data_IF_010338997777
#
_entry.id   IF_010338997777
#
_cell.length_a   1.000
_cell.length_b   1.000
_cell.length_c   1.000
_cell.angle_alpha   90.00
_cell.angle_beta   90.00
_cell.angle_gamma   90.00
#
_symmetry.space_group_name_H-M   'P 1'
#
loop_
_entity.id
_entity.type
_entity.pdbx_description
1 polymer ?
#
# COMPACT_ATOMS: atom_id res chain seq x y z
N UNK A 1 -2.33 25.86 16.08
CA UNK A 1 -3.45 25.87 16.96
C UNK A 1 -4.52 25.71 15.72
N UNK A 2 -5.64 24.81 16.20
CA UNK A 2 -6.45 24.77 15.20
C UNK A 2 -7.59 25.44 14.96
N UNK A 3 -8.26 25.86 13.78
CA UNK A 3 -9.31 27.00 13.93
C UNK A 3 -10.65 26.17 14.45
N UNK A 4 -11.31 27.61 15.68
CA UNK A 4 -12.53 27.01 15.91
C UNK A 4 -13.74 26.03 15.32
N UNK A 5 -13.66 26.83 14.49
CA UNK A 5 -14.70 26.03 13.39
C UNK A 5 -14.34 25.00 13.07
N UNK A 6 -13.49 24.26 12.72
CA UNK A 6 -12.62 23.16 12.32
C UNK A 6 -13.04 22.14 13.42
N UNK A 7 -12.27 22.75 14.76
CA UNK A 7 -12.27 21.90 16.13
C UNK A 7 -13.86 21.34 16.51
N UNK A 8 -14.62 22.30 17.03
CA UNK A 8 -16.03 22.00 16.70
C UNK A 8 -16.63 21.17 15.83
N UNK A 9 -16.51 21.12 14.39
CA UNK A 9 -17.06 20.03 13.38
C UNK A 9 -16.08 18.45 13.63
N UNK A 10 -14.91 18.54 14.13
CA UNK A 10 -13.94 17.83 14.12
C UNK A 10 -14.69 16.95 15.88
N UNK A 11 -14.96 17.77 16.85
CA UNK A 11 -15.11 16.83 18.17
C UNK A 11 -16.45 16.14 17.84
N UNK A 12 -17.37 16.86 17.17
CA UNK A 12 -18.83 16.39 17.00
C UNK A 12 -18.80 14.93 16.49
N UNK A 13 -17.70 14.67 15.19
CA UNK A 13 -17.77 13.72 14.48
C UNK A 13 -16.60 12.61 15.39
N UNK A 14 -15.96 12.98 16.07
CA UNK A 14 -15.13 12.08 17.10
C UNK A 14 -16.06 11.73 18.07
N UNK A 15 -16.89 12.17 18.51
CA UNK A 15 -18.17 12.19 19.46
C UNK A 15 -19.14 11.06 18.77
N UNK A 16 -19.54 11.17 18.07
CA UNK A 16 -20.11 10.21 16.83
C UNK A 16 -18.91 8.96 16.80
N UNK A 17 -18.25 9.28 16.55
CA UNK A 17 -17.02 7.71 16.48
C UNK A 17 -17.20 7.07 17.83
N UNK A 18 -16.46 7.58 18.99
CA UNK A 18 -16.44 6.83 20.29
C UNK A 18 -18.28 6.20 20.30
N UNK A 19 -19.11 7.10 20.08
CA UNK A 19 -20.25 6.35 20.40
C UNK A 19 -20.75 5.29 19.21
N UNK A 20 -20.05 4.72 18.52
CA UNK A 20 -20.44 3.81 17.09
C UNK A 20 -21.44 4.76 15.75
N UNK A 21 -21.80 5.74 16.04
CA UNK A 21 -22.95 6.25 15.37
C UNK A 21 -22.39 7.06 13.61
N UNK A 22 -21.14 6.96 13.64
CA UNK A 22 -20.74 7.47 12.10
C UNK A 22 -20.69 6.63 11.16
N UNK A 23 -20.63 7.66 10.30
CA UNK A 23 -20.45 7.00 8.41
C UNK A 23 -19.16 7.61 7.90
N UNK A 24 -18.53 6.59 6.90
CA UNK A 24 -17.54 6.90 5.81
C UNK A 24 -17.56 8.74 6.04
N UNK A 25 -18.43 9.76 5.92
CA UNK A 25 -18.14 10.92 5.59
C UNK A 25 -17.79 11.66 6.65
N UNK A 26 -17.93 11.43 7.56
CA UNK A 26 -17.34 11.46 9.40
C UNK A 26 -15.96 11.35 9.05
N UNK A 27 -15.52 10.42 8.27
CA UNK A 27 -14.24 9.80 8.61
C UNK A 27 -13.68 10.59 7.65
N UNK A 28 -13.63 10.88 6.35
CA UNK A 28 -13.44 11.78 5.38
C UNK A 28 -13.55 13.14 5.76
N UNK A 29 -14.04 13.89 6.21
CA UNK A 29 -14.61 14.82 7.19
C UNK A 29 -13.27 15.07 7.68
N UNK A 30 -12.88 14.15 9.36
CA UNK A 30 -12.09 14.21 9.88
C UNK A 30 -10.68 14.28 9.47
N UNK A 31 -10.42 13.29 7.92
CA UNK A 31 -9.20 13.11 7.44
C UNK A 31 -8.87 14.45 6.47
N UNK A 32 -10.18 15.31 5.94
CA UNK A 32 -9.86 16.53 5.16
C UNK A 32 -9.53 17.43 6.43
N UNK A 33 -10.40 17.68 7.18
CA UNK A 33 -10.45 18.71 7.86
C UNK A 33 -8.90 18.93 8.64
N UNK A 34 -8.22 17.48 9.55
CA UNK A 34 -7.55 17.65 10.53
C UNK A 34 -5.91 17.59 9.46
N UNK A 35 -6.15 16.82 8.06
CA UNK A 35 -4.86 16.95 7.48
C UNK A 35 -3.48 17.49 7.68
N UNK A 36 -4.08 18.91 7.74
CA UNK A 36 -3.09 19.82 8.24
C UNK A 36 -2.00 19.91 9.39
N UNK A 37 -3.08 19.54 10.31
CA UNK A 37 -2.72 19.75 11.98
C UNK A 37 -2.11 18.35 12.15
N UNK A 38 -2.24 17.31 11.12
CA UNK A 38 -1.59 16.31 11.84
C UNK A 38 -0.14 15.53 11.70
N UNK A 39 0.43 15.19 12.45
CA UNK A 39 2.00 14.77 12.53
C UNK A 39 2.69 14.16 10.89
N UNK A 40 3.38 15.32 10.01
CA UNK A 40 3.52 14.92 8.85
C UNK A 40 3.99 13.95 8.48
N UNK A 41 4.21 13.01 9.60
CA UNK A 41 4.86 11.25 9.05
C UNK A 41 4.41 10.15 9.78
N UNK A 42 2.89 10.62 10.28
CA UNK A 42 1.83 9.50 10.92
C UNK A 42 1.28 8.98 9.41
N UNK A 43 0.75 7.83 10.08
CA UNK A 43 -0.13 6.98 8.81
C UNK A 43 -1.51 7.60 8.58
N UNK A 44 -2.18 8.78 9.47
CA UNK A 44 -3.42 9.53 9.57
C UNK A 44 -3.17 10.25 8.50
N UNK A 45 -1.79 11.10 8.53
CA UNK A 45 -1.51 12.04 7.66
C UNK A 45 -1.26 11.31 5.75
N UNK A 46 -0.47 10.38 5.85
CA UNK A 46 -0.55 9.47 4.86
C UNK A 46 -1.87 8.95 4.03
N UNK A 47 -2.73 8.44 4.95
CA UNK A 47 -4.34 8.44 4.26
C UNK A 47 -4.83 9.43 4.26
N UNK A 48 -4.62 10.13 5.03
CA UNK A 48 -5.68 12.06 4.42
C UNK A 48 -5.05 12.32 3.23
N UNK A 49 -4.25 12.32 3.28
CA UNK A 49 -3.06 12.77 1.47
C UNK A 49 -3.93 11.59 0.35
N UNK A 50 -3.72 10.25 0.43
CA UNK A 50 -4.51 8.96 -0.29
C UNK A 50 -5.74 9.22 -0.48
N UNK A 51 -6.79 10.03 0.62
CA UNK A 51 -7.91 10.10 0.48
C UNK A 51 -8.36 11.21 -0.57
N UNK A 52 -7.68 12.45 -0.11
CA UNK A 52 -8.10 13.53 -0.70
C UNK A 52 -7.13 13.89 -2.43
N UNK A 53 -6.63 12.75 -2.95
CA UNK A 53 -6.22 13.11 -4.27
C UNK A 53 -6.13 11.42 -4.86
N UNK A 54 -7.09 11.31 -6.08
CA UNK A 54 -7.73 10.41 -6.58
C UNK A 54 -6.18 9.91 -7.31
N UNK A 55 -5.30 10.36 -7.84
CA UNK A 55 -4.14 9.73 -8.50
C UNK A 55 -3.13 10.23 -7.71
N UNK A 56 -2.28 8.81 -7.54
CA UNK A 56 -1.28 9.17 -6.73
C UNK A 56 -0.14 8.59 -7.53
N UNK A 57 0.94 9.65 -6.90
CA UNK A 57 2.22 9.59 -7.55
C UNK A 57 3.05 9.74 -6.62
N UNK A 58 2.64 9.53 -5.25
CA UNK A 58 3.69 10.16 -3.97
C UNK A 58 3.09 9.54 -3.00
N UNK A 59 3.51 9.54 -1.82
CA UNK A 59 3.24 8.92 -0.25
C UNK A 59 3.78 7.33 -0.47
N UNK A 60 3.42 6.90 1.29
CA UNK A 60 3.86 5.52 1.28
C UNK A 60 3.20 4.63 0.75
N UNK A 61 1.96 5.06 0.74
CA UNK A 61 1.29 3.60 -0.43
C UNK A 61 1.83 3.70 -1.73
N UNK A 62 2.17 4.66 -2.95
CA UNK A 62 2.27 4.69 -3.63
C UNK A 62 4.10 3.77 -3.84
N UNK A 63 4.91 4.58 -2.68
CA UNK A 63 6.12 3.78 -2.45
C UNK A 63 6.26 2.27 -2.18
N UNK A 64 4.92 1.76 -1.67
CA UNK A 64 4.83 0.56 -1.42
C UNK A 64 4.35 -0.52 -2.34
N UNK A 65 3.77 -0.09 -3.09
CA UNK A 65 2.77 -0.39 -4.83
C UNK A 65 4.53 -0.30 -5.92
N UNK A 66 5.00 0.52 -5.74
CA UNK A 66 6.49 1.13 -6.86
C UNK A 66 7.40 0.10 -6.01
N UNK A 67 7.70 -0.21 -4.85
CA UNK A 67 8.58 -1.77 -4.68
C UNK A 67 8.36 -2.89 -4.79
N UNK A 68 7.05 -3.18 -5.20
CA UNK A 68 6.61 -4.20 -5.84
C UNK A 68 6.69 -4.66 -7.06
N UNK A 69 6.30 -3.39 -7.76
CA UNK A 69 6.63 -3.28 -9.34
C UNK A 69 7.99 -3.46 -9.72
N UNK A 70 8.85 -2.57 -8.97
CA UNK A 70 10.46 -2.74 -9.32
C UNK A 70 11.08 -4.28 -9.29
N UNK A 71 10.41 -5.26 -8.14
CA UNK A 71 10.47 -6.31 -7.54
C UNK A 71 10.40 -7.23 -8.83
N UNK A 72 8.54 -6.89 -9.25
CA UNK A 72 8.52 -7.93 -10.32
C UNK A 72 8.92 -7.56 -11.55
N UNK A 73 9.72 -6.28 -12.03
CA UNK A 73 10.01 -5.97 -13.05
C UNK A 73 11.45 -6.92 -13.37
N UNK A 74 12.13 -6.76 -12.41
CA UNK A 74 13.56 -7.43 -11.98
C UNK A 74 13.19 -8.57 -11.88
N UNK A 75 11.97 -10.00 -11.79
CA UNK A 75 11.92 -10.63 -11.65
C UNK A 75 11.43 -10.98 -13.32
N UNK A 76 11.07 -10.38 -13.70
CA UNK A 76 10.21 -10.62 -15.49
C UNK A 76 11.38 -10.40 -16.71
N UNK A 77 12.01 -9.36 -15.95
CA UNK A 77 13.31 -9.45 -16.95
C UNK A 77 14.58 -10.73 -16.72
N UNK A 78 14.88 -10.16 -15.65
CA UNK A 78 16.37 -11.49 -15.01
C UNK A 78 15.98 -13.14 -14.88
N UNK A 79 15.06 -12.93 -14.35
CA UNK A 79 14.55 -14.65 -13.87
C UNK A 79 13.40 -15.10 -14.52
N UNK A 80 12.47 -14.75 -15.12
CA UNK A 80 11.71 -15.42 -16.30
C UNK A 80 12.15 -14.88 -17.14
N UNK A 81 12.51 -13.80 -18.05
CA UNK A 81 13.30 -14.15 -19.42
C UNK A 81 14.71 -14.01 -19.39
N UNK A 82 15.18 -14.53 -18.32
CA UNK A 82 16.75 -15.27 -18.73
C UNK A 82 17.31 -13.75 -19.09
N UNK A 83 16.78 -12.30 -19.46
CA UNK A 83 17.58 -11.26 -19.46
C UNK A 83 19.20 -10.91 -18.49
N UNK A 84 20.39 -10.77 -19.68
CA UNK A 84 21.51 -10.72 -19.00
C UNK A 84 21.04 -9.40 -18.92
N UNK A 85 21.72 -8.65 -17.52
CA UNK A 85 22.10 -7.03 -16.79
C UNK A 85 23.26 -6.54 -18.16
N UNK A 86 22.96 -5.45 -18.82
CA UNK A 86 23.23 -5.18 -19.92
C UNK A 86 24.08 -3.76 -19.33
N UNK A 87 25.14 -3.49 -19.07
CA UNK A 87 25.45 -2.07 -18.44
C UNK A 87 26.76 -1.12 -19.31
N UNK A 88 26.56 -1.74 -20.93
CA UNK A 88 26.83 -0.93 -22.09
C UNK A 88 26.22 0.26 -22.12
N UNK A 89 24.65 -0.13 -21.88
CA UNK A 89 23.85 1.51 -22.05
C UNK A 89 23.58 2.14 -20.87
N UNK A 90 22.77 3.31 -20.78
CA UNK A 90 22.02 3.68 -19.51
C UNK A 90 20.99 3.01 -18.73
N UNK A 91 20.86 2.70 -17.63
CA UNK A 91 20.01 1.53 -16.77
C UNK A 91 18.68 2.10 -16.63
N UNK A 92 17.38 2.34 -16.73
CA UNK A 92 16.56 2.22 -16.36
C UNK A 92 16.34 3.17 -14.81
N UNK A 93 15.83 4.09 -14.74
CA UNK A 93 15.20 4.10 -13.24
C UNK A 93 14.78 3.21 -12.17
N UNK A 94 13.66 2.15 -13.16
CA UNK A 94 13.02 1.39 -11.98
C UNK A 94 14.45 0.24 -11.59
N UNK A 95 15.63 -0.22 -12.31
CA UNK A 95 16.30 -0.91 -11.59
C UNK A 95 17.31 -0.49 -10.71
N UNK A 96 17.60 0.86 -11.16
CA UNK A 96 18.52 1.82 -10.30
C UNK A 96 17.72 1.80 -8.63
N UNK A 97 16.39 2.03 -8.68
CA UNK A 97 15.48 1.92 -7.59
C UNK A 97 15.28 0.94 -6.78
N UNK A 98 15.27 -0.24 -7.66
CA UNK A 98 15.35 -1.88 -7.38
C UNK A 98 16.14 -1.70 -6.09
N UNK A 99 17.24 -2.10 -6.88
CA UNK A 99 18.41 -1.95 -5.94
C UNK A 99 18.79 -1.32 -4.95
N UNK A 100 18.11 -0.20 -4.73
CA UNK A 100 18.35 0.61 -3.69
C UNK A 100 17.31 0.34 -2.52
N UNK A 101 15.95 -0.41 -2.99
CA UNK A 101 14.93 -0.94 -2.22
C UNK A 101 15.03 -1.94 -1.73
N UNK A 102 15.70 -2.53 -2.34
CA UNK A 102 16.53 -3.99 -1.85
C UNK A 102 17.44 -4.20 -0.64
N UNK A 103 18.60 -2.86 -1.14
CA UNK A 103 19.48 -2.65 0.06
C UNK A 103 18.99 -2.50 1.05
N UNK A 104 17.54 -1.29 1.65
CA UNK A 104 16.80 -0.92 2.80
C UNK A 104 16.32 -2.44 3.38
N UNK A 105 15.72 -3.59 2.64
CA UNK A 105 15.30 -5.06 3.40
C UNK A 105 16.32 -5.76 3.95
N UNK A 106 18.02 -5.59 3.49
CA UNK A 106 18.71 -6.65 3.81
C UNK A 106 19.32 -5.93 4.81
N UNK A 107 19.39 -6.70 6.64
CA UNK A 107 20.26 -6.30 7.65
C UNK A 107 21.28 -6.07 7.50
N UNK A 108 21.65 -4.59 7.97
CA UNK A 108 23.37 -4.57 7.80
C UNK A 108 24.24 -5.47 7.99
N UNK A 109 24.16 -6.43 9.06
CA UNK A 109 25.09 -7.33 9.62
C UNK A 109 25.03 -8.08 8.57
N UNK A 110 24.19 -8.97 7.69
CA UNK A 110 24.04 -9.59 6.66
C UNK A 110 25.30 -9.12 5.50
N UNK A 111 25.40 -7.92 5.48
CA UNK A 111 25.82 -7.09 4.12
C UNK A 111 27.53 -7.21 5.34
N UNK A 112 27.90 -6.74 6.24
CA UNK A 112 29.39 -6.67 6.63
C UNK A 112 29.67 -7.93 7.03
N UNK A 113 29.22 -9.12 7.25
CA UNK A 113 29.56 -10.48 7.35
C UNK A 113 30.02 -10.98 5.82
N UNK A 114 29.35 -10.82 4.93
CA UNK A 114 29.22 -11.69 3.89
C UNK A 114 30.23 -10.57 2.67
N UNK A 115 30.22 -9.30 2.73
CA UNK A 115 31.41 -8.49 2.09
C UNK A 115 31.79 -7.21 2.29
N UNK A 116 31.85 -7.23 3.87
CA UNK A 116 33.02 -6.31 4.44
C UNK A 116 32.15 -4.90 4.61
N UNK A 117 31.14 -4.37 4.00
CA UNK A 117 30.44 -2.98 4.04
C UNK A 117 28.91 -3.04 4.72
N UNK A 118 28.50 -1.70 5.50
CA UNK A 118 27.39 -1.74 6.20
C UNK A 118 26.53 -1.72 4.64
N UNK A 119 25.44 -1.29 5.02
CA UNK A 119 23.84 -1.06 4.33
C UNK A 119 24.16 0.58 3.93
N UNK A 120 24.72 1.25 4.36
CA UNK A 120 24.96 2.69 4.28
C UNK A 120 25.68 3.00 2.97
N UNK A 121 27.00 2.13 3.34
CA UNK A 121 28.42 2.18 2.29
C UNK A 121 27.81 1.09 1.03
N UNK A 122 27.27 0.42 1.14
CA UNK A 122 26.80 -0.53 -0.25
C UNK A 122 25.93 0.72 -0.88
N UNK A 123 24.88 1.36 -0.58
CA UNK A 123 24.37 2.35 -1.35
C UNK A 123 25.32 3.76 -1.95
N UNK A 124 26.05 3.52 -0.68
CA UNK A 124 26.94 4.97 -1.27
C UNK A 124 27.90 4.65 -2.62
N UNK A 125 28.23 3.10 -2.73
CA UNK A 125 29.01 2.29 -3.24
C UNK A 125 28.39 2.44 -4.86
N UNK A 126 27.14 1.85 -4.63
CA UNK A 126 25.71 1.79 -5.63
C UNK A 126 26.16 3.01 -6.38
N UNK A 127 25.77 3.90 -5.53
CA UNK A 127 25.14 5.28 -6.60
C UNK A 127 26.16 6.10 -6.72
N UNK A 128 27.62 5.56 -6.25
CA UNK A 128 28.92 5.85 -7.12
C UNK A 128 29.27 5.49 -8.00
N UNK A 129 28.49 4.67 -8.84
CA UNK A 129 28.72 4.14 -9.96
C UNK A 129 27.94 4.42 -11.40
N UNK A 130 26.77 5.53 -10.87
CA UNK A 130 25.53 6.03 -11.92
C UNK A 130 25.64 7.12 -12.21
N UNK A 131 25.00 7.83 -12.85
CA UNK A 131 24.91 9.35 -12.88
C UNK A 131 23.68 9.09 -13.44
N UNK A 132 22.77 10.53 -13.03
CA UNK A 132 21.31 10.36 -13.63
C UNK A 132 21.70 11.05 -14.67
N UNK A 133 20.62 10.60 -15.97
CA UNK A 133 20.78 11.31 -16.96
C UNK A 133 18.87 11.83 -17.41
N UNK A 134 18.89 11.97 -18.76
CA UNK A 134 16.90 12.44 -18.94
C UNK A 134 16.18 11.36 -18.70
N UNK A 135 16.94 10.25 -19.13
CA UNK A 135 16.12 8.90 -19.51
C UNK A 135 16.69 7.95 -18.56
N UNK A 136 17.55 7.88 -17.71
CA UNK A 136 18.14 6.92 -16.32
C UNK A 136 18.92 6.86 -16.00
N UNK A 137 19.79 5.90 -16.25
CA UNK A 137 21.30 6.21 -15.34
C UNK A 137 22.25 5.82 -15.92
N UNK A 138 23.56 6.51 -16.51
CA UNK A 138 24.54 5.87 -17.11
C UNK A 138 25.70 5.38 -16.57
N UNK A 139 26.26 4.55 -16.33
CA UNK A 139 27.40 4.19 -16.10
C UNK A 139 28.62 4.65 -16.13
N UNK A 140 28.97 4.78 -14.85
CA UNK A 140 30.46 5.51 -14.60
C UNK A 140 31.61 5.32 -14.96
N UNK A 141 32.10 4.21 -14.74
CA UNK A 141 33.46 3.59 -13.52
C UNK A 141 33.40 2.03 -14.24
N UNK A 142 34.26 1.07 -14.91
CA UNK A 142 34.16 -0.11 -15.08
C UNK A 142 33.85 -1.07 -13.76
N UNK A 143 32.85 -2.01 -14.06
CA UNK A 143 32.13 -3.02 -13.04
C UNK A 143 33.17 -3.48 -12.09
N UNK A 144 32.89 -2.85 -10.39
CA UNK A 144 33.79 -3.61 -9.59
C UNK A 144 33.24 -4.69 -8.97
N UNK A 145 33.76 -5.79 -8.44
CA UNK A 145 33.47 -6.73 -7.92
C UNK A 145 32.28 -6.58 -6.24
N UNK A 146 32.79 -5.43 -6.16
CA UNK A 146 31.54 -4.28 -5.00
C UNK A 146 30.28 -4.67 -5.55
N UNK A 147 30.15 -3.76 -6.88
CA UNK A 147 28.90 -3.54 -7.11
C UNK A 147 27.99 -5.02 -7.95
N UNK A 148 28.78 -6.02 -8.34
CA UNK A 148 28.23 -7.28 -8.80
C UNK A 148 27.88 -7.72 -7.11
N UNK A 149 28.92 -8.02 -6.49
CA UNK A 149 28.36 -8.34 -4.73
C UNK A 149 26.83 -7.63 -4.72
N UNK A 150 26.78 -6.76 -4.43
CA UNK A 150 25.99 -5.58 -4.32
C UNK A 150 24.01 -5.88 -5.19
N UNK A 151 24.59 -6.09 -6.46
CA UNK A 151 23.15 -6.49 -7.35
C UNK A 151 23.23 -7.98 -7.42
N UNK A 152 23.93 -8.76 -6.92
CA UNK A 152 23.64 -10.38 -6.69
C UNK A 152 22.56 -10.28 -5.09
N UNK A 153 23.21 -9.68 -4.54
CA UNK A 153 22.90 -9.72 -3.47
C UNK A 153 21.13 -9.07 -3.05
N UNK A 154 20.87 -7.79 -3.83
CA UNK A 154 19.68 -7.35 -4.34
C UNK A 154 18.88 -8.31 -4.80
N UNK A 155 19.49 -8.78 -5.87
CA UNK A 155 18.27 -9.99 -6.41
C UNK A 155 18.16 -11.62 -6.05
N UNK A 156 18.82 -11.80 -4.75
CA UNK A 156 18.50 -12.73 -3.75
C UNK A 156 17.77 -13.31 -3.44
N UNK A 157 16.44 -12.24 -3.40
CA UNK A 157 14.94 -12.43 -2.73
C UNK A 157 14.45 -11.50 -3.26
N UNK A 158 12.59 -12.00 -2.67
CA UNK A 158 11.77 -11.07 -3.32
C UNK A 158 10.86 -10.69 -1.44
N UNK A 159 10.67 -9.50 -1.34
CA UNK A 159 10.08 -9.51 0.06
C UNK A 159 8.82 -8.87 -0.82
N UNK A 160 7.10 -9.54 -0.06
CA UNK A 160 6.10 -8.58 0.10
C UNK A 160 5.26 -8.80 1.55
N UNK A 161 4.80 -7.82 1.41
CA UNK A 161 4.01 -7.59 2.79
C UNK A 161 3.07 -6.51 2.66
N UNK A 162 2.26 -6.46 3.77
CA UNK A 162 1.38 -5.52 3.91
C UNK A 162 2.34 -4.13 4.47
N UNK A 163 1.37 -3.02 3.92
CA UNK A 163 1.65 -2.09 4.45
C UNK A 163 1.69 -1.62 5.73
N UNK A 164 0.15 -1.35 5.82
CA UNK A 164 -0.16 -1.10 7.32
C UNK A 164 -0.88 -2.03 7.90
N UNK A 165 -0.72 -2.26 9.34
CA UNK A 165 -2.29 -3.30 9.91
C UNK A 165 -2.92 -2.83 10.88
N UNK A 166 -3.98 -2.50 10.80
CA UNK A 166 -5.28 -2.20 11.68
C UNK A 166 -4.91 -1.43 12.96
N UNK A 167 -3.97 -2.37 13.64
CA UNK A 167 -3.68 -1.62 14.88
C UNK A 167 -2.33 -0.16 14.96
N UNK A 168 -1.94 -0.52 14.14
CA UNK A 168 -0.96 0.73 13.31
C UNK A 168 -2.10 2.00 12.89
N UNK A 169 -3.10 1.90 11.93
CA UNK A 169 -3.83 2.34 11.94
C UNK A 169 -4.98 3.59 12.80
N UNK A 170 -5.62 3.00 14.13
CA UNK A 170 -6.36 3.10 15.23
C UNK A 170 -5.23 3.50 15.75
N UNK A 171 -3.77 3.31 16.14
CA UNK A 171 -2.96 4.19 16.90
C UNK A 171 -2.76 5.29 16.20
N UNK A 172 -2.39 5.26 14.80
CA UNK A 172 -2.47 6.77 14.49
C UNK A 172 -3.07 7.98 14.58
N UNK A 173 -4.08 7.25 14.30
CA UNK A 173 -5.59 8.14 14.66
C UNK A 173 -5.82 8.60 15.68
N UNK A 174 -6.07 7.95 17.32
CA UNK A 174 -5.64 7.80 18.23
C UNK A 174 -4.87 8.64 18.69
N UNK A 175 -3.38 8.86 18.70
CA UNK A 175 -2.29 9.82 18.34
C UNK A 175 -2.88 11.09 17.73
N UNK A 176 -2.93 11.38 16.66
CA UNK A 176 -3.48 12.55 15.99
C UNK A 176 -4.50 13.18 16.78
N UNK A 177 -5.64 12.72 17.46
CA UNK A 177 -6.60 13.00 17.95
C UNK A 177 -6.27 14.04 19.46
N UNK A 178 -5.71 12.53 20.30
CA UNK A 178 -5.16 12.83 21.38
C UNK A 178 -4.09 14.52 21.32
N UNK A 179 -3.02 13.97 20.15
CA UNK A 179 -2.25 15.27 19.90
C UNK A 179 -3.32 16.77 19.99
N UNK A 180 -4.34 16.49 19.32
CA UNK A 180 -5.23 18.09 19.37
C UNK A 180 -5.95 18.55 20.49
N UNK A 181 -5.68 17.62 21.37
CA UNK A 181 -7.00 17.81 22.41
C UNK A 181 -8.37 17.43 22.12
N UNK A 182 -8.76 16.52 21.11
CA UNK A 182 -9.72 16.28 20.54
C UNK A 182 -10.66 15.11 21.55
N UNK A 183 -9.81 13.99 21.91
CA UNK A 183 -10.37 12.63 21.64
C UNK A 183 -10.83 12.40 23.60
N UNK A 184 -11.79 11.90 23.56
CA UNK A 184 -12.49 12.32 25.20
C UNK A 184 -11.84 11.18 25.62
N UNK A 185 -12.96 9.54 24.95
CA UNK A 185 -13.07 8.40 25.28
C UNK A 185 -11.95 7.42 24.52
N UNK A 186 -11.02 7.09 24.83
CA UNK A 186 -9.86 6.40 24.04
C UNK A 186 -10.39 4.91 23.72
N UNK A 187 -10.91 4.15 24.67
CA UNK A 187 -11.40 3.10 24.93
C UNK A 187 -12.24 2.93 24.09
N UNK A 188 -13.87 3.89 24.49
CA UNK A 188 -14.52 3.74 23.35
C UNK A 188 -14.58 4.09 21.98
N UNK A 189 -13.33 4.74 21.51
CA UNK A 189 -12.71 5.09 19.97
C UNK A 189 -12.02 3.55 19.72
N UNK A 190 -11.36 2.95 20.38
CA UNK A 190 -10.68 1.81 19.80
C UNK A 190 -12.02 0.82 19.65
N UNK A 191 -12.81 0.26 20.71
CA UNK A 191 -13.73 -0.45 20.55
C UNK A 191 -14.61 -0.30 19.09
N UNK A 192 -14.57 0.95 18.76
CA UNK A 192 -14.98 0.99 17.33
C UNK A 192 -13.91 0.63 15.83
N UNK A 193 -13.11 0.19 16.13
CA UNK A 193 -11.78 -0.20 15.73
C UNK A 193 -12.12 -0.91 13.65
N UNK A 194 -12.91 -1.72 14.15
CA UNK A 194 -13.24 -2.41 12.94
C UNK A 194 -14.25 -1.53 11.88
N UNK A 195 -14.97 -1.03 12.37
CA UNK A 195 -15.94 -0.23 12.04
C UNK A 195 -15.22 1.13 11.16
N UNK A 196 -14.16 1.76 11.95
CA UNK A 196 -13.26 3.01 11.38
C UNK A 196 -12.63 1.95 10.18
N UNK A 197 -11.75 0.88 10.19
CA UNK A 197 -11.49 0.00 9.15
C UNK A 197 -11.96 0.08 7.90
N UNK A 198 -13.00 -0.44 8.10
CA UNK A 198 -14.03 -0.73 7.30
C UNK A 198 -14.32 0.47 6.18
N UNK A 199 -14.31 1.68 6.94
CA UNK A 199 -14.84 3.16 6.44
C UNK A 199 -13.72 3.57 5.70
N UNK A 200 -12.50 3.65 6.25
CA UNK A 200 -10.88 3.40 5.48
C UNK A 200 -11.11 2.72 3.93
N UNK A 201 -11.18 1.70 4.47
CA UNK A 201 -11.54 0.36 3.38
C UNK A 201 -12.29 1.00 2.22
N UNK A 202 -13.23 1.48 2.43
CA UNK A 202 -14.27 1.85 1.12
C UNK A 202 -13.64 3.23 0.76
N UNK A 203 -13.16 4.08 1.35
CA UNK A 203 -12.86 5.52 0.91
C UNK A 203 -11.32 5.35 0.19
N UNK A 204 -10.73 4.09 0.00
CA UNK A 204 -9.86 3.75 -0.77
C UNK A 204 -9.88 3.06 -1.82
N UNK A 205 -10.84 2.30 -2.06
CA UNK A 205 -11.39 1.88 -2.83
C UNK A 205 -11.36 2.56 -4.13
N UNK A 206 -10.69 1.63 -5.70
CA UNK A 206 -10.36 1.84 -6.66
C UNK A 206 -10.16 3.24 -6.89
N UNK A 207 -8.45 3.45 -6.28
CA UNK A 207 -7.51 4.49 -6.29
C UNK A 207 -6.87 4.13 -7.49
N UNK A 208 -5.89 5.26 -8.42
CA UNK A 208 -4.95 4.53 -9.31
C UNK A 208 -3.66 5.18 -8.51
N UNK A 209 -2.50 4.33 -9.51
CA UNK A 209 -1.47 4.79 -9.17
C UNK A 209 -0.43 4.95 -10.50
N UNK A 210 0.31 6.20 -10.52
CA UNK A 210 0.79 6.62 -11.79
C UNK A 210 2.12 6.84 -11.75
N UNK A 211 2.83 6.59 -12.87
CA UNK A 211 4.21 6.62 -13.42
C UNK A 211 4.17 7.58 -14.51
N UNK A 212 4.18 8.82 -14.34
CA UNK A 212 4.72 9.63 -15.49
C UNK A 212 2.93 9.97 -15.94
N UNK A 213 2.37 9.61 -16.72
CA UNK A 213 0.77 9.58 -17.43
C UNK A 213 0.14 8.09 -17.14
N UNK A 214 1.27 7.37 -17.09
CA UNK A 214 0.80 5.85 -17.36
C UNK A 214 0.29 5.32 -16.00
N UNK A 215 -0.90 4.44 -15.70
CA UNK A 215 -1.56 3.85 -14.83
C UNK A 215 -0.31 2.33 -14.67
N UNK A 216 0.03 2.69 -13.42
CA UNK A 216 1.29 1.39 -13.48
C UNK A 216 0.35 0.19 -12.44
N UNK A 217 -0.96 0.57 -11.73
CA UNK A 217 -1.39 0.37 -10.57
C UNK A 217 -2.78 0.61 -10.03
N UNK A 218 -3.40 0.02 -8.90
CA UNK A 218 -5.02 0.30 -8.67
C UNK A 218 -5.24 -0.29 -7.28
N UNK A 219 -6.31 0.16 -6.56
CA UNK A 219 -6.28 -0.33 -5.34
C UNK A 219 -7.88 -0.80 -5.05
N UNK A 220 -8.20 -1.74 -4.94
CA UNK A 220 -9.30 -3.01 -4.56
C UNK A 220 -9.61 -3.50 -3.52
N UNK A 221 -10.97 -2.98 -2.99
CA UNK A 221 -11.29 -4.57 -1.98
C UNK A 221 -11.62 -5.82 -2.15
N UNK A 222 -10.90 -6.54 -1.80
CA UNK A 222 -11.15 -7.83 -1.55
C UNK A 222 -10.69 -9.07 -0.78
N UNK A 223 -11.91 -9.98 -1.25
CA UNK A 223 -11.58 -11.50 -0.16
C UNK A 223 -10.82 -12.22 -1.00
N UNK A 224 -9.51 -12.38 -0.60
CA UNK A 224 -8.74 -13.70 -0.87
C UNK A 224 -9.78 -14.85 -0.84
N UNK A 225 -9.76 -15.98 -2.20
CA UNK A 225 -10.16 -17.32 -1.57
C UNK A 225 -9.07 -17.99 -1.62
N UNK A 226 -9.40 -19.00 -0.64
CA UNK A 226 -8.69 -20.33 -0.21
C UNK A 226 -8.96 -21.18 -1.63
N UNK A 227 -7.95 -22.19 -1.76
CA UNK A 227 -8.34 -23.07 -2.73
C UNK A 227 -9.14 -23.81 -2.82
N UNK A 228 -10.43 -23.71 -2.08
CA UNK A 228 -11.35 -24.17 -1.85
C UNK A 228 -12.73 -22.62 -2.10
N UNK A 229 -12.26 -22.10 -2.37
CA UNK A 229 -13.27 -21.17 -2.52
C UNK A 229 -13.82 -20.73 -1.27
N UNK A 230 -12.73 -20.58 -0.51
CA UNK A 230 -13.55 -20.31 1.18
C UNK A 230 -12.59 -18.97 0.84
N UNK A 231 -13.74 -17.87 1.21
CA UNK A 231 -13.54 -16.40 1.34
C UNK A 231 -12.70 -16.35 3.02
N UNK A 232 -11.55 -15.22 2.67
CA UNK A 232 -10.69 -15.04 4.07
C UNK A 232 -11.11 -13.74 4.52
N UNK A 233 -10.33 -13.04 5.01
CA UNK A 233 -10.19 -11.53 5.67
C UNK A 233 -10.38 -10.74 4.54
N UNK A 234 -10.94 -9.25 4.47
CA UNK A 234 -11.29 -8.63 3.39
C UNK A 234 -9.89 -7.81 3.75
N UNK A 235 -9.64 -7.33 2.50
CA UNK A 235 -7.93 -6.39 2.67
C UNK A 235 -8.65 -5.11 1.45
N UNK A 236 -7.62 -4.68 1.49
CA UNK A 236 -7.38 -3.32 0.24
C UNK A 236 -6.11 -4.13 -0.23
N UNK A 237 -6.17 -5.02 -1.33
CA UNK A 237 -5.22 -5.05 -2.31
C UNK A 237 -4.88 -4.11 -3.63
N UNK A 238 -3.88 -3.79 -3.73
CA UNK A 238 -2.99 -3.01 -4.91
C UNK A 238 -2.24 -4.09 -5.84
N UNK A 239 -3.12 -4.01 -6.63
CA UNK A 239 -2.79 -4.67 -8.06
C UNK A 239 -2.15 -3.65 -9.15
N UNK A 240 -0.95 -4.39 -9.14
CA UNK A 240 -0.18 -3.67 -10.13
C UNK A 240 0.30 -4.30 -11.72
N UNK A 241 0.38 -3.53 -13.10
CA UNK A 241 0.83 -4.10 -14.19
C UNK A 241 2.34 -3.77 -14.37
N UNK A 242 2.60 -5.25 -14.84
CA UNK A 242 4.15 -4.95 -15.12
C UNK A 242 4.12 -5.48 -16.43
N UNK A 243 5.34 -5.15 -17.37
CA UNK A 243 4.97 -5.52 -18.46
C UNK A 243 5.59 -7.17 -18.69
N UNK A 244 5.10 -7.79 -19.55
CA UNK A 244 4.96 -9.10 -19.79
C UNK A 244 5.08 -10.06 -18.83
N UNK A 245 4.32 -9.59 -17.87
CA UNK A 245 4.00 -10.17 -16.52
C UNK A 245 2.24 -10.70 -16.28
N UNK A 246 1.51 -11.48 -15.85
CA UNK A 246 0.15 -11.56 -15.18
C UNK A 246 0.38 -10.18 -14.45
N UNK A 247 -0.80 -9.31 -13.82
CA UNK A 247 -1.05 -8.53 -12.97
C UNK A 247 -0.80 -9.17 -11.92
N UNK A 248 0.19 -8.53 -10.84
CA UNK A 248 0.40 -9.32 -9.16
C UNK A 248 -0.59 -8.39 -8.63
N UNK A 249 -1.41 -9.09 -7.75
CA UNK A 249 -1.96 -8.44 -6.71
C UNK A 249 -1.28 -8.49 -5.42
N UNK A 250 -1.12 -7.37 -3.96
CA UNK A 250 -0.58 -7.16 -3.18
C UNK A 250 -1.31 -6.51 -2.20
N UNK A 251 -1.19 -7.37 -1.01
CA UNK A 251 -1.91 -6.77 0.22
C UNK A 251 -1.30 -5.73 0.81
N UNK A 252 -1.70 -4.39 0.71
CA UNK A 252 -1.86 -3.46 1.52
C UNK A 252 -1.95 -3.42 2.44
N UNK A 253 -3.57 -3.83 3.12
CA UNK A 253 -4.16 -3.24 4.27
C UNK A 253 -4.33 -4.77 4.56
N UNK A 254 -4.39 -5.75 5.54
CA UNK A 254 -5.00 -7.07 6.09
C UNK A 254 -5.44 -7.01 6.86
N UNK A 255 -6.99 -7.41 7.35
CA UNK A 255 -7.84 -7.46 8.18
C UNK A 255 -8.41 -8.67 8.68
N UNK A 256 -9.16 -8.28 9.93
CA UNK A 256 -9.75 -9.52 11.00
C UNK A 256 -11.32 -9.63 10.12
N UNK A 257 -11.58 -8.46 9.44
CA UNK A 257 -13.17 -8.85 8.92
C UNK A 257 -13.28 -9.28 8.33
N UNK A 258 -14.56 -10.56 8.45
CA UNK A 258 -14.57 -11.37 7.38
C UNK A 258 -16.32 -11.09 7.06
N UNK A 259 -16.59 -11.59 5.88
CA UNK A 259 -17.80 -11.61 5.10
C UNK A 259 -19.17 -11.52 5.64
N UNK A 260 -19.28 -12.65 6.20
CA UNK A 260 -20.36 -12.90 7.30
C UNK A 260 -21.02 -11.83 7.73
N UNK A 261 -20.01 -11.54 8.91
CA UNK A 261 -20.30 -10.06 9.36
C UNK A 261 -20.30 -9.04 8.86
N UNK A 262 -19.55 -8.73 8.32
CA UNK A 262 -18.90 -7.61 8.02
C UNK A 262 -19.63 -6.89 6.39
N UNK A 263 -20.27 -7.64 5.28
CA UNK A 263 -20.95 -7.34 4.19
C UNK A 263 -21.98 -7.77 4.05
N UNK A 264 -22.74 -7.58 3.09
CA UNK A 264 -24.49 -8.18 2.92
C UNK A 264 -24.16 -9.43 1.67
N UNK A 265 -24.80 -10.47 1.39
CA UNK A 265 -24.50 -11.11 1.02
C UNK A 265 -24.47 -11.04 -0.83
N UNK A 266 -25.62 -9.97 -1.36
CA UNK A 266 -25.14 -9.76 -2.52
C UNK A 266 -23.86 -9.13 -3.17
N UNK A 267 -23.27 -8.65 -2.59
CA UNK A 267 -22.04 -8.56 -2.87
C UNK A 267 -20.97 -9.71 -3.27
N UNK A 268 -21.58 -10.87 -3.62
CA UNK A 268 -21.16 -11.92 -4.18
C UNK A 268 -21.76 -12.16 -5.17
N UNK A 269 -20.93 -12.52 -6.83
CA UNK A 269 -21.29 -12.97 -7.93
C UNK A 269 -21.10 -14.64 -8.61
N UNK A 270 -21.27 -14.74 -9.27
CA UNK A 270 -20.97 -16.04 -9.71
C UNK A 270 -19.88 -15.79 -10.84
N UNK A 271 -18.94 -16.36 -11.00
CA UNK A 271 -18.06 -16.25 -11.98
C UNK A 271 -17.62 -17.54 -12.44
N UNK A 272 -17.49 -17.76 -14.07
CA UNK A 272 -17.41 -18.96 -14.61
C UNK A 272 -16.03 -19.32 -14.63
N UNK A 273 -15.35 -20.69 -14.63
CA UNK A 273 -14.05 -20.57 -14.12
C UNK A 273 -13.75 -20.90 -15.83
N UNK A 274 -12.59 -21.36 -15.75
CA UNK A 274 -11.50 -21.86 -16.91
C UNK A 274 -12.29 -23.30 -17.48
N UNK A 275 -13.23 -23.99 -16.32
CA UNK A 275 -13.66 -25.11 -16.92
C UNK A 275 -15.03 -25.12 -17.46
N UNK A 276 -15.54 -25.11 -18.52
CA UNK A 276 -16.75 -24.38 -19.09
C UNK A 276 -17.99 -25.30 -18.44
N UNK A 277 -19.00 -24.60 -17.50
CA UNK A 277 -20.06 -24.64 -16.74
C UNK A 277 -19.95 -25.08 -15.47
N UNK A 278 -19.15 -24.85 -14.78
CA UNK A 278 -18.71 -24.59 -13.45
C UNK A 278 -18.07 -23.06 -13.11
N UNK A 279 -18.66 -22.80 -11.97
CA UNK A 279 -18.97 -21.56 -11.19
C UNK A 279 -18.82 -21.57 -10.19
N UNK A 280 -17.94 -20.59 -9.68
CA UNK A 280 -17.21 -20.14 -8.11
C UNK A 280 -17.91 -18.73 -7.83
N UNK A 281 -18.40 -18.67 -6.33
CA UNK A 281 -18.82 -17.40 -5.92
C UNK A 281 -17.59 -16.90 -5.83
N UNK A 282 -17.58 -15.26 -5.91
CA UNK A 282 -16.31 -14.65 -5.90
C UNK A 282 -17.00 -12.87 -5.13
N UNK A 283 -16.42 -12.43 -4.75
CA UNK A 283 -16.62 -10.89 -4.21
C UNK A 283 -16.30 -10.00 -5.54
N UNK A 284 -17.21 -9.26 -5.64
CA UNK A 284 -17.60 -8.47 -6.45
C UNK A 284 -16.57 -6.80 -6.76
N UNK A 285 -15.79 -7.69 -6.64
CA UNK A 285 -14.48 -6.10 -6.48
C UNK A 285 -14.42 -4.94 -7.63
N UNK A 286 -15.78 -5.12 -8.21
CA UNK A 286 -15.96 -3.69 -9.55
C UNK A 286 -17.16 -3.20 -9.04
N UNK A 287 -17.50 -3.32 -7.85
CA UNK A 287 -18.74 -2.81 -7.31
C UNK A 287 -18.24 -1.68 -6.90
N UNK A 288 -18.78 -0.49 -6.88
CA UNK A 288 -18.72 0.78 -6.30
C UNK A 288 -19.05 0.33 -4.55
N UNK A 289 -19.05 0.47 -3.48
CA UNK A 289 -19.30 0.43 -1.97
C UNK A 289 -19.07 1.66 -1.30
N UNK A 290 -20.30 0.99 -0.36
CA UNK A 290 -20.78 2.29 0.94
C UNK A 290 -21.35 1.18 2.30
N UNK A 291 -20.64 1.44 3.36
CA UNK A 291 -21.38 1.43 4.59
C UNK A 291 -23.00 1.96 4.87
N UNK A 292 -23.58 0.70 4.85
CA UNK A 292 -25.26 0.55 5.26
C UNK A 292 -25.69 0.56 7.08
N UNK A 293 -26.82 1.04 7.11
CA UNK A 293 -27.48 1.43 8.14
C UNK A 293 -27.50 0.35 9.42
N UNK A 294 -26.49 -0.55 8.87
CA UNK A 294 -26.73 -2.03 9.70
C UNK A 294 -25.01 -2.16 9.87
N UNK A 295 -24.05 -1.23 9.28
CA UNK A 295 -22.49 -1.07 9.61
C UNK A 295 -22.14 -2.42 8.74
N UNK A 296 -22.57 -3.07 7.77
CA UNK A 296 -22.15 -3.76 6.41
C UNK A 296 -21.75 -2.68 5.60
N UNK A 297 -21.19 -3.61 4.86
CA UNK A 297 -20.69 -3.06 3.20
C UNK A 297 -21.66 -3.61 2.49
N UNK A 298 -22.18 -2.42 1.85
CA UNK A 298 -22.84 -3.03 0.33
C UNK A 298 -22.80 -2.38 -0.95
N UNK A 299 -23.67 -2.67 -2.18
CA UNK A 299 -23.34 -1.56 -3.02
C UNK A 299 -23.67 -0.85 -2.81
N UNK A 300 -23.14 0.71 -3.59
CA UNK A 300 -23.93 2.41 -3.66
C UNK A 300 -25.00 1.81 -4.61
#
# INVERSE_FOLDING_TARGET
MLPKAIEAKAIEAIQRMERGCFSEDDIELLLIRLREYSNAKSIFREISHFIAHHKRDSGLTFLSLYRVYCRMRAYGEFQYHKKPLDLSSPIDKWFYDFVLFQLDEIESHVLKKKYGFSRKQAKRIFKEFFSEERNGYSYTKSPSKDLVNIVNEASSFIKIKPLFSPSEIVSSFTETFKSLGLLQDTKSFEAQSDKLILGLLVLMHKREFHIGKDVFGKTELDFPADGFGKLKKLELKGTIQVPDLAAIGVTLIETSLDFDTWCEPDLLVQKETNIKGHYWTVFDETSDFTIGENDKLQRL
#
